data_IF_865623647015
#
_entry.id   IF_865623647015
#
_cell.length_a   1.000
_cell.length_b   1.000
_cell.length_c   1.000
_cell.angle_alpha   90.00
_cell.angle_beta   90.00
_cell.angle_gamma   90.00
#
_symmetry.space_group_name_H-M   'P 1'
#
loop_
_entity.id
_entity.type
_entity.pdbx_description
1 polymer ?
#
# COMPACT_ATOMS: atom_id res chain seq x y z
N UNK A 1 -3.77 15.18 11.59
CA UNK A 1 -4.60 15.75 12.29
C UNK A 1 -3.84 16.85 13.13
N UNK A 2 -4.66 18.01 13.02
CA UNK A 2 -3.95 19.55 13.53
C UNK A 2 -4.99 19.27 15.18
N UNK A 3 -5.98 19.75 14.66
CA UNK A 3 -6.68 19.83 16.22
C UNK A 3 -8.27 19.31 16.11
N UNK A 4 -9.03 18.52 17.28
CA UNK A 4 -9.96 18.50 17.03
C UNK A 4 -11.16 19.60 17.52
N UNK A 5 -12.26 20.06 17.36
CA UNK A 5 -12.80 21.41 18.00
C UNK A 5 -14.07 20.41 17.67
N UNK A 6 -15.28 20.97 18.89
CA UNK A 6 -16.35 20.59 19.25
C UNK A 6 -17.39 20.42 17.99
N UNK A 7 -17.12 20.73 16.95
CA UNK A 7 -18.01 20.91 16.04
C UNK A 7 -17.42 20.26 14.73
N UNK A 8 -16.41 20.75 14.46
CA UNK A 8 -15.58 20.52 13.16
C UNK A 8 -14.15 20.17 13.60
N UNK A 9 -13.38 19.13 12.57
CA UNK A 9 -11.93 18.66 12.62
C UNK A 9 -11.29 18.89 11.51
N UNK A 10 -10.12 19.55 11.64
CA UNK A 10 -9.52 20.29 10.82
C UNK A 10 -8.68 19.54 10.33
N UNK A 11 -8.42 19.51 8.74
CA UNK A 11 -7.36 18.72 8.29
C UNK A 11 -6.87 19.52 7.05
N UNK A 12 -5.52 19.24 6.85
CA UNK A 12 -4.48 19.83 6.08
C UNK A 12 -4.01 18.77 4.80
N UNK A 13 -4.91 19.02 3.73
CA UNK A 13 -4.51 18.66 2.34
C UNK A 13 -2.66 18.56 2.35
N UNK A 14 -2.39 17.83 0.87
CA UNK A 14 -1.12 17.54 0.26
C UNK A 14 -0.77 18.69 0.02
N UNK A 15 -1.83 19.58 -0.70
CA UNK A 15 -1.74 20.80 -1.65
C UNK A 15 -1.74 21.79 -0.27
N UNK A 16 -1.36 21.95 0.94
CA UNK A 16 -1.41 22.76 2.01
C UNK A 16 -2.48 23.63 2.09
N UNK A 17 -3.92 23.27 2.11
CA UNK A 17 -5.13 23.72 2.09
C UNK A 17 -5.62 23.02 3.39
N UNK A 18 -6.19 23.96 4.36
CA UNK A 18 -7.00 23.60 5.53
C UNK A 18 -8.41 23.22 5.52
N UNK A 19 -8.67 22.07 5.50
CA UNK A 19 -10.40 21.65 5.14
C UNK A 19 -10.92 21.59 5.96
N UNK A 20 -11.72 22.19 6.75
CA UNK A 20 -12.85 21.90 7.68
C UNK A 20 -13.83 21.08 7.57
N UNK A 21 -13.79 19.67 8.23
CA UNK A 21 -15.46 19.42 7.70
C UNK A 21 -15.83 18.63 9.42
N UNK A 22 -17.52 18.67 9.03
CA UNK A 22 -17.73 18.73 10.36
C UNK A 22 -18.06 17.18 10.66
N UNK A 23 -17.69 17.30 11.89
CA UNK A 23 -17.52 15.87 13.02
C UNK A 23 -18.94 15.28 12.59
N UNK A 24 -19.85 15.34 12.57
CA UNK A 24 -20.93 14.25 12.17
C UNK A 24 -21.34 13.90 10.92
N UNK A 25 -20.52 14.43 9.92
CA UNK A 25 -20.47 13.84 8.44
C UNK A 25 -19.58 12.55 8.38
N UNK A 26 -18.11 13.56 9.41
CA UNK A 26 -17.04 12.20 9.44
C UNK A 26 -17.41 10.68 10.34
N UNK A 27 -18.19 10.99 11.01
CA UNK A 27 -18.88 10.21 11.84
C UNK A 27 -19.32 9.05 11.23
N UNK A 28 -20.03 9.51 9.98
CA UNK A 28 -20.59 8.44 9.33
C UNK A 28 -20.51 7.68 7.91
N UNK A 29 -19.02 8.23 7.89
CA UNK A 29 -18.22 7.76 6.75
C UNK A 29 -17.06 6.79 6.98
N UNK A 30 -16.67 5.91 6.89
CA UNK A 30 -15.38 4.85 7.49
C UNK A 30 -14.41 5.49 7.07
N UNK A 31 -13.43 5.74 8.39
CA UNK A 31 -12.18 6.79 8.29
C UNK A 31 -11.27 5.84 8.33
N UNK A 32 -10.54 5.51 7.13
CA UNK A 32 -9.16 5.27 6.92
C UNK A 32 -7.96 5.72 7.41
N UNK A 33 -7.53 5.98 8.93
CA UNK A 33 -6.37 6.31 9.08
C UNK A 33 -5.19 5.80 8.92
N UNK A 34 -4.78 7.11 8.01
CA UNK A 34 -3.59 6.19 6.92
C UNK A 34 -2.19 6.43 8.11
N UNK A 35 -2.38 7.48 9.34
CA UNK A 35 -1.12 8.82 9.72
C UNK A 35 -0.84 7.26 11.58
N UNK A 36 -1.60 5.93 11.72
CA UNK A 36 -1.50 5.61 13.00
C UNK A 36 -0.78 4.29 12.68
N UNK A 37 -0.62 3.70 11.55
CA UNK A 37 0.33 2.60 11.27
C UNK A 37 1.64 2.76 10.73
N UNK A 38 2.46 2.08 11.77
CA UNK A 38 4.26 2.26 11.10
C UNK A 38 4.28 1.15 10.29
N UNK A 39 3.43 -0.03 10.14
CA UNK A 39 3.91 -0.61 8.46
C UNK A 39 2.56 0.03 7.33
N UNK A 40 3.05 0.19 6.34
CA UNK A 40 2.62 0.36 5.20
C UNK A 40 2.78 -0.64 3.93
N UNK A 41 1.31 -1.44 3.79
CA UNK A 41 1.55 -2.74 2.99
C UNK A 41 1.41 -1.88 1.52
N UNK A 42 2.07 -2.10 0.41
CA UNK A 42 2.34 -1.44 -0.80
C UNK A 42 2.57 -3.26 -1.82
N UNK A 43 1.31 -2.90 -2.58
CA UNK A 43 1.41 -3.94 -4.01
C UNK A 43 1.78 -3.60 -5.38
N UNK A 44 2.90 -4.19 -5.56
CA UNK A 44 3.30 -3.93 -7.00
C UNK A 44 2.60 -5.19 -7.98
N UNK A 45 1.90 -4.92 -9.36
CA UNK A 45 1.39 -5.86 -10.05
C UNK A 45 2.03 -5.70 -11.15
N UNK A 46 2.85 -7.11 -11.24
CA UNK A 46 3.79 -7.68 -12.64
C UNK A 46 3.23 -8.50 -13.35
N UNK A 47 3.15 -8.46 -14.50
CA UNK A 47 2.68 -9.14 -15.80
C UNK A 47 3.92 -9.85 -16.81
N UNK A 48 3.88 -10.93 -16.48
CA UNK A 48 5.09 -11.94 -17.29
C UNK A 48 4.10 -13.22 -17.78
N UNK A 49 4.97 -13.36 -19.02
CA UNK A 49 4.51 -14.56 -19.90
C UNK A 49 3.97 -15.45 -19.46
N UNK A 50 3.99 -16.52 -20.31
CA UNK A 50 3.46 -17.84 -19.62
C UNK A 50 4.70 -19.21 -20.37
N UNK A 51 5.62 -18.28 -21.08
CA UNK A 51 6.97 -18.94 -21.46
C UNK A 51 8.15 -19.25 -19.83
N UNK A 52 7.97 -18.37 -18.59
CA UNK A 52 8.61 -18.23 -17.72
C UNK A 52 7.84 -18.74 -16.46
N UNK A 53 8.63 -20.00 -15.79
CA UNK A 53 8.34 -20.95 -14.62
C UNK A 53 7.93 -20.13 -13.64
N UNK A 54 6.73 -20.26 -13.25
CA UNK A 54 6.07 -19.25 -12.17
C UNK A 54 7.10 -19.24 -10.58
N UNK A 55 7.67 -20.40 -10.40
CA UNK A 55 9.07 -19.98 -9.03
C UNK A 55 10.19 -18.92 -9.51
N UNK A 56 10.38 -18.90 -10.73
CA UNK A 56 11.37 -18.29 -11.01
C UNK A 56 11.05 -17.17 -11.22
N UNK A 57 9.82 -16.34 -11.62
CA UNK A 57 9.18 -15.03 -11.44
C UNK A 57 9.12 -14.73 -9.87
N UNK A 58 8.33 -15.79 -8.78
CA UNK A 58 8.45 -15.38 -7.71
C UNK A 58 9.74 -15.08 -7.21
N UNK A 59 10.56 -15.76 -7.73
CA UNK A 59 11.60 -15.51 -6.39
C UNK A 59 12.71 -14.41 -7.06
N UNK A 60 12.61 -13.87 -8.32
CA UNK A 60 12.88 -12.93 -9.06
C UNK A 60 12.23 -11.65 -8.16
N UNK A 61 11.18 -11.86 -8.14
CA UNK A 61 10.10 -10.85 -7.40
C UNK A 61 10.61 -10.40 -6.07
N UNK A 62 10.84 -11.90 -5.14
CA UNK A 62 11.33 -11.84 -3.79
C UNK A 62 12.85 -11.26 -3.38
N UNK A 63 13.38 -11.80 -4.13
CA UNK A 63 15.04 -10.98 -4.53
C UNK A 63 15.00 -9.51 -4.72
N UNK A 64 14.36 -8.73 -5.70
CA UNK A 64 13.99 -7.74 -5.91
C UNK A 64 13.60 -7.07 -4.99
N UNK A 65 12.55 -7.28 -4.02
CA UNK A 65 11.93 -7.01 -2.88
C UNK A 65 13.11 -7.04 -1.62
N UNK A 66 13.60 -7.61 -1.91
CA UNK A 66 14.83 -8.28 -0.57
C UNK A 66 15.98 -7.19 -0.91
N UNK A 67 16.10 -6.51 -2.51
CA UNK A 67 17.20 -5.34 -2.25
C UNK A 67 16.40 -3.96 -2.14
N UNK A 68 15.54 -4.34 -1.95
CA UNK A 68 15.14 -2.28 -1.56
C UNK A 68 15.13 -2.55 -0.14
N UNK A 69 15.98 -1.37 0.37
CA UNK A 69 16.22 -1.08 1.90
C UNK A 69 15.19 -0.41 2.86
N UNK A 70 14.12 -0.13 2.12
CA UNK A 70 13.26 0.49 2.98
C UNK A 70 12.10 -0.54 2.86
N UNK A 71 11.87 -2.08 2.77
CA UNK A 71 11.19 -2.90 2.50
C UNK A 71 11.77 -3.97 4.02
N UNK A 72 11.00 -3.68 4.91
CA UNK A 72 10.41 -4.74 5.80
C UNK A 72 11.09 -5.74 5.48
N UNK A 73 11.71 -6.66 6.69
CA UNK A 73 11.74 -8.42 6.17
C UNK A 73 10.94 -8.95 7.34
N UNK A 74 10.40 -7.93 8.13
CA UNK A 74 9.19 -8.62 8.80
C UNK A 74 7.92 -7.40 9.38
N UNK A 75 6.85 -7.80 8.34
CA UNK A 75 6.65 -9.05 7.87
C UNK A 75 7.13 -9.30 6.58
N UNK A 76 7.19 -10.74 6.30
CA UNK A 76 7.90 -11.12 4.83
C UNK A 76 7.05 -10.61 3.44
N UNK A 77 7.41 -10.17 2.81
CA UNK A 77 7.25 -10.32 1.71
C UNK A 77 6.90 -11.18 0.60
N UNK A 78 5.70 -11.40 0.11
CA UNK A 78 4.89 -12.06 -0.41
C UNK A 78 4.25 -12.18 -2.02
N UNK A 79 4.07 -12.70 -2.57
CA UNK A 79 3.69 -12.96 -4.14
C UNK A 79 2.48 -13.29 -4.31
N UNK A 80 1.33 -13.44 -5.08
CA UNK A 80 0.37 -13.63 -5.12
C UNK A 80 -0.11 -13.48 -7.20
N UNK A 81 -0.37 -14.60 -7.47
CA UNK A 81 -1.19 -14.52 -9.02
C UNK A 81 -2.44 -13.81 -8.73
N UNK A 82 -2.75 -13.07 -9.22
CA UNK A 82 -3.98 -11.93 -9.16
C UNK A 82 -5.17 -12.27 -10.50
N UNK A 83 -4.20 -12.54 -11.56
CA UNK A 83 -5.35 -12.48 -13.03
C UNK A 83 -4.05 -13.88 -13.75
N UNK A 84 -4.86 -14.46 -14.63
CA UNK A 84 -4.75 -15.55 -15.91
C UNK A 84 -5.30 -14.83 -16.65
N UNK A 85 -4.25 -14.01 -17.75
CA UNK A 85 -4.59 -13.35 -19.05
C UNK A 85 -4.52 -14.33 -20.00
N UNK A 86 -4.74 -14.01 -21.28
CA UNK A 86 -4.94 -14.61 -22.45
C UNK A 86 -3.68 -14.91 -22.52
N UNK A 87 -2.41 -14.38 -22.68
CA UNK A 87 -1.13 -14.26 -22.93
C UNK A 87 0.13 -13.98 -21.97
N UNK A 88 -0.64 -13.91 -20.84
CA UNK A 88 0.17 -13.27 -19.72
C UNK A 88 -0.21 -13.94 -18.32
N UNK A 89 0.45 -14.39 -17.32
CA UNK A 89 -0.06 -14.31 -16.15
C UNK A 89 0.37 -12.76 -14.97
N UNK A 90 -0.64 -12.48 -14.19
CA UNK A 90 -0.59 -11.32 -13.15
C UNK A 90 -0.11 -11.69 -11.91
N UNK A 91 1.08 -11.51 -11.43
CA UNK A 91 1.71 -11.62 -9.65
C UNK A 91 1.46 -10.28 -9.35
N UNK A 92 1.16 -9.91 -8.04
CA UNK A 92 1.33 -8.84 -7.08
C UNK A 92 1.83 -9.52 -6.26
N UNK A 93 3.23 -8.64 -6.20
CA UNK A 93 3.94 -8.94 -4.74
C UNK A 93 3.56 -7.51 -3.70
N UNK A 94 3.45 -8.04 -2.48
CA UNK A 94 2.87 -7.48 -1.61
C UNK A 94 4.05 -7.25 -0.53
N UNK A 95 4.74 -5.90 -0.50
CA UNK A 95 5.90 -5.64 0.15
C UNK A 95 5.10 -4.93 1.36
N UNK A 96 5.96 -4.96 2.73
CA UNK A 96 5.73 -4.09 3.52
C UNK A 96 7.12 -2.94 3.67
N UNK A 97 6.52 -1.81 3.92
CA UNK A 97 7.72 -0.33 4.28
C UNK A 97 7.25 -0.06 5.41
N UNK A 98 8.87 0.37 6.22
CA UNK A 98 8.16 1.58 7.58
C UNK A 98 8.23 3.20 6.49
N UNK A 99 7.17 3.52 7.08
CA UNK A 99 7.13 5.16 6.19
C UNK A 99 8.03 5.74 5.91
N UNK A 100 8.10 6.04 4.63
CA UNK A 100 8.97 7.13 3.74
C UNK A 100 8.34 8.10 4.48
N UNK A 101 9.72 9.25 4.56
CA UNK A 101 9.37 10.87 5.47
C UNK A 101 9.13 11.21 4.22
#
# INVERSE_FOLDING_TARGET
>A
VIAIDLIYTRMKTLDNVLVSVPNQELLRSEIDNYGKKTNVRRSCSITAGYELDSKDVEKALLEAASKVEAVLKDPKPYVWITRFGDFAVEYTLYVFINRIK
#
